data_IF_071436446512
#
_entry.id   IF_071436446512
#
_cell.length_a   1.000
_cell.length_b   1.000
_cell.length_c   1.000
_cell.angle_alpha   90.00
_cell.angle_beta   90.00
_cell.angle_gamma   90.00
#
_symmetry.space_group_name_H-M   'P 1'
#
loop_
_entity.id
_entity.type
_entity.pdbx_description
1 polymer ?
#
# COMPACT_ATOMS: atom_id res chain seq x y z
N UNK A 1 0.59 12.93 0.33
CA UNK A 1 2.28 13.68 0.00
C UNK A 1 2.99 12.33 -0.09
N UNK A 2 2.67 11.06 -0.71
CA UNK A 2 3.54 9.76 -0.43
C UNK A 2 4.47 10.09 -1.90
N UNK A 3 4.29 10.64 -2.56
CA UNK A 3 4.99 11.15 -3.68
C UNK A 3 6.24 12.09 -3.29
N UNK A 4 6.47 12.76 -2.21
CA UNK A 4 7.01 13.97 -1.47
C UNK A 4 8.08 13.13 -0.79
N UNK A 5 7.88 12.15 -0.20
CA UNK A 5 8.76 11.15 0.63
C UNK A 5 8.18 11.85 2.43
N UNK A 6 7.46 12.15 2.40
CA UNK A 6 7.17 12.67 3.99
C UNK A 6 5.39 11.96 4.18
N UNK A 7 6.53 11.30 5.64
CA UNK A 7 5.31 10.63 7.05
C UNK A 7 5.98 11.33 8.17
N UNK A 8 4.65 10.66 9.23
CA UNK A 8 4.79 11.11 10.65
C UNK A 8 4.91 10.19 11.46
N UNK A 9 5.49 9.44 12.17
CA UNK A 9 5.88 9.03 13.57
C UNK A 9 5.29 9.43 14.48
N UNK A 10 3.80 8.71 15.31
CA UNK A 10 3.11 9.07 16.43
C UNK A 10 3.24 8.17 17.23
N UNK A 11 3.29 8.27 18.72
CA UNK A 11 3.03 7.36 19.27
C UNK A 11 3.80 7.82 20.66
N UNK A 12 4.36 6.13 21.28
CA UNK A 12 5.40 6.34 22.65
C UNK A 12 6.66 7.54 22.47
N UNK A 13 6.84 8.32 23.32
CA UNK A 13 7.62 9.34 23.38
C UNK A 13 8.98 8.64 23.13
N UNK A 14 9.23 7.79 23.98
CA UNK A 14 10.42 7.61 23.56
C UNK A 14 11.32 6.98 22.66
N UNK A 15 10.49 6.09 22.10
CA UNK A 15 10.26 5.40 20.88
C UNK A 15 10.34 6.61 19.61
N UNK A 16 9.58 7.61 19.54
CA UNK A 16 9.22 8.78 19.01
C UNK A 16 10.60 9.24 18.74
N UNK A 17 11.54 9.86 19.97
CA UNK A 17 13.12 9.83 20.24
C UNK A 17 14.14 9.07 19.64
N UNK A 18 13.91 7.76 19.74
CA UNK A 18 15.32 7.14 19.09
C UNK A 18 14.86 6.94 17.55
N UNK A 19 13.72 7.14 17.34
CA UNK A 19 13.56 7.56 15.64
C UNK A 19 13.78 8.71 15.55
N UNK A 20 13.84 10.30 15.80
CA UNK A 20 14.49 11.48 16.05
C UNK A 20 15.75 11.22 15.84
N UNK A 21 16.48 10.74 16.53
CA UNK A 21 17.93 10.49 17.10
C UNK A 21 18.69 9.85 15.75
N UNK A 22 17.46 8.80 15.12
CA UNK A 22 18.44 7.76 13.98
C UNK A 22 18.18 9.05 12.53
N UNK A 23 17.26 10.01 12.60
CA UNK A 23 16.98 10.52 11.40
C UNK A 23 18.23 11.38 12.02
N UNK A 24 18.20 12.59 12.23
CA UNK A 24 19.31 13.37 12.47
C UNK A 24 21.10 12.87 12.39
N UNK A 25 21.38 11.65 12.78
CA UNK A 25 22.14 10.84 11.74
C UNK A 25 21.90 10.58 10.61
N UNK A 26 21.67 9.79 10.01
CA UNK A 26 21.23 9.31 8.67
C UNK A 26 20.75 10.33 7.62
N UNK A 27 19.83 11.25 8.13
CA UNK A 27 19.72 12.49 6.92
C UNK A 27 19.68 13.43 7.00
N UNK A 28 20.60 13.99 8.23
CA UNK A 28 20.47 15.38 8.35
C UNK A 28 19.35 16.55 8.43
N UNK A 29 18.34 15.95 8.67
CA UNK A 29 16.85 17.04 8.42
C UNK A 29 15.86 16.18 7.73
N UNK A 30 15.04 17.05 7.22
CA UNK A 30 13.96 16.92 5.89
C UNK A 30 14.47 18.46 5.03
N UNK A 31 14.57 18.31 3.49
CA UNK A 31 14.25 19.85 3.07
C UNK A 31 13.15 20.33 3.49
N UNK A 32 12.94 21.98 4.24
CA UNK A 32 12.36 22.59 4.65
C UNK A 32 11.06 22.41 3.89
N UNK A 33 11.24 22.89 2.33
CA UNK A 33 10.01 23.19 1.85
C UNK A 33 8.75 22.03 1.85
N UNK A 34 9.30 20.26 1.64
CA UNK A 34 8.95 19.56 1.94
C UNK A 34 7.58 19.91 3.42
N UNK A 35 8.36 20.38 4.51
CA UNK A 35 8.07 20.47 5.69
C UNK A 35 7.00 21.50 5.53
N UNK A 36 7.13 22.43 4.99
CA UNK A 36 6.54 23.68 4.94
C UNK A 36 5.27 23.35 4.14
N UNK A 37 4.95 22.36 2.79
CA UNK A 37 4.15 21.62 1.86
C UNK A 37 3.22 20.77 3.23
N UNK A 38 3.79 19.73 3.94
CA UNK A 38 3.03 19.08 4.69
C UNK A 38 2.52 19.80 5.60
N UNK A 39 2.77 20.97 6.20
CA UNK A 39 1.79 21.88 7.04
C UNK A 39 1.15 22.30 6.11
N UNK A 40 1.04 22.83 5.12
CA UNK A 40 0.02 23.39 4.29
C UNK A 40 -1.39 21.88 4.03
N UNK A 41 -0.68 21.36 3.67
CA UNK A 41 -1.57 19.90 3.73
C UNK A 41 -1.85 19.74 4.82
N UNK A 42 -1.62 19.56 6.06
CA UNK A 42 -2.49 19.25 7.32
C UNK A 42 -3.03 20.60 7.84
N UNK A 43 -3.10 21.57 7.69
CA UNK A 43 -3.68 22.93 8.10
C UNK A 43 -5.02 23.35 6.36
N UNK A 44 -4.68 22.72 5.45
CA UNK A 44 -5.33 23.24 4.70
C UNK A 44 -6.49 22.78 4.40
N UNK A 45 -7.45 23.00 2.97
CA UNK A 45 -8.69 22.25 3.22
C UNK A 45 -8.65 20.98 3.32
N UNK A 46 -9.52 20.34 3.80
CA UNK A 46 -9.27 18.77 3.99
C UNK A 46 -10.48 17.86 2.78
N UNK A 47 -11.06 18.74 1.99
CA UNK A 47 -12.14 18.06 0.82
C UNK A 47 -11.53 16.95 0.21
N UNK A 48 -10.27 16.89 -0.58
CA UNK A 48 -9.76 15.97 -1.30
C UNK A 48 -9.53 14.35 -0.40
N UNK A 49 -9.28 14.59 0.92
CA UNK A 49 -9.65 13.74 1.44
C UNK A 49 -10.30 12.47 1.80
N UNK A 50 -11.52 13.35 1.63
CA UNK A 50 -12.95 12.52 1.87
C UNK A 50 -13.25 11.79 0.37
N UNK A 51 -12.65 12.62 -1.01
CA UNK A 51 -12.90 11.99 -1.96
C UNK A 51 -11.94 10.89 -2.17
N UNK A 52 -10.62 10.99 -1.54
CA UNK A 52 -9.55 9.80 -1.99
C UNK A 52 -10.13 8.47 -1.20
N UNK A 53 -10.85 9.18 0.23
CA UNK A 53 -11.11 7.59 0.80
C UNK A 53 -12.16 6.65 -0.25
N UNK A 54 -13.44 8.21 -0.18
CA UNK A 54 -14.31 6.93 -0.97
C UNK A 54 -13.67 6.37 -2.25
N UNK A 55 -12.67 7.27 -2.78
CA UNK A 55 -12.05 6.05 -3.75
C UNK A 55 -11.65 4.75 -3.52
N UNK A 56 -10.69 4.81 -2.51
CA UNK A 56 -9.87 3.79 -1.87
C UNK A 56 -10.52 2.62 -1.53
N UNK A 57 -12.03 2.92 -0.69
CA UNK A 57 -13.04 2.28 -0.50
C UNK A 57 -13.53 1.62 -1.44
N UNK A 58 -14.31 2.30 -2.56
CA UNK A 58 -14.66 1.21 -3.58
C UNK A 58 -13.33 0.28 -4.28
N UNK A 59 -12.05 0.97 -4.49
CA UNK A 59 -11.22 -0.11 -5.10
C UNK A 59 -10.86 -1.39 -4.09
N UNK A 60 -11.38 -1.08 -2.81
CA UNK A 60 -10.51 -1.71 -1.99
C UNK A 60 -11.50 -3.09 -1.89
N UNK A 61 -13.14 -2.64 -1.96
CA UNK A 61 -14.59 -3.70 -2.03
C UNK A 61 -14.52 -4.44 -3.31
N UNK A 62 -14.23 -4.14 -4.60
CA UNK A 62 -13.64 -4.42 -5.62
C UNK A 62 -13.01 -5.76 -5.44
N UNK A 63 -11.64 -4.85 -5.00
CA UNK A 63 -10.38 -6.01 -4.80
C UNK A 63 -11.06 -7.24 -4.32
N UNK A 64 -11.42 -6.69 -3.06
CA UNK A 64 -11.44 -7.85 -1.82
C UNK A 64 -12.80 -9.00 -2.34
N UNK A 65 -13.51 -8.27 -3.80
CA UNK A 65 -14.79 -9.13 -4.51
C UNK A 65 -13.93 -10.04 -5.17
N UNK A 66 -13.15 -9.72 -6.19
CA UNK A 66 -12.10 -10.41 -6.76
C UNK A 66 -11.59 -11.32 -5.95
N UNK A 67 -10.92 -11.66 -4.91
CA UNK A 67 -10.45 -12.28 -4.56
C UNK A 67 -11.57 -12.73 -3.49
N UNK A 68 -12.72 -13.06 -4.06
CA UNK A 68 -13.42 -14.16 -3.22
C UNK A 68 -12.62 -15.80 -2.85
N UNK A 69 -13.25 -16.05 -1.66
CA UNK A 69 -12.48 -17.78 -1.31
C UNK A 69 -10.84 -17.52 -1.25
N UNK A 70 -10.59 -16.70 -1.15
CA UNK A 70 -9.00 -15.87 -0.96
C UNK A 70 -8.82 -15.37 0.10
N UNK A 71 -8.05 -16.23 1.29
CA UNK A 71 -7.94 -14.99 2.34
C UNK A 71 -6.73 -13.62 2.10
N UNK A 72 -7.78 -12.62 2.22
CA UNK A 72 -7.58 -11.67 2.09
C UNK A 72 -7.39 -10.01 2.85
N UNK A 73 -7.15 -9.10 3.34
CA UNK A 73 -6.80 -8.33 4.40
C UNK A 73 -6.77 -6.84 3.48
N UNK A 74 -7.24 -5.66 4.36
CA UNK A 74 -7.45 -4.45 3.75
C UNK A 74 -8.14 -3.26 4.53
N UNK A 75 -7.57 -3.31 6.34
CA UNK A 75 -8.55 -2.53 6.91
C UNK A 75 -8.01 -0.88 6.59
N UNK A 76 -7.17 -0.66 5.75
CA UNK A 76 -6.28 0.49 5.20
C UNK A 76 -5.07 0.62 4.84
N UNK A 77 -5.09 2.07 4.20
CA UNK A 77 -4.34 2.32 3.20
C UNK A 77 -4.92 2.11 1.65
N UNK A 78 -4.13 1.97 0.89
CA UNK A 78 -3.95 1.52 -0.60
C UNK A 78 -3.78 0.23 -0.85
N UNK A 79 -3.84 -0.73 -0.17
CA UNK A 79 -2.94 -2.22 -0.33
C UNK A 79 -4.17 -3.31 0.23
N UNK A 80 -4.68 -4.10 -0.74
CA UNK A 80 -4.10 -5.47 -0.26
C UNK A 80 -3.62 -6.62 -0.04
N UNK A 81 -3.40 -6.89 1.07
CA UNK A 81 -2.72 -8.27 1.75
C UNK A 81 -3.67 -9.81 1.28
N UNK A 82 -3.10 -10.50 0.34
CA UNK A 82 -3.89 -11.51 0.09
C UNK A 82 -2.98 -12.95 0.05
N UNK A 83 -3.36 -14.16 0.29
CA UNK A 83 -2.55 -15.25 0.33
C UNK A 83 -2.60 -15.78 -0.69
N UNK A 84 -1.41 -16.12 -1.28
CA UNK A 84 -0.96 -16.91 -3.10
C UNK A 84 -1.87 -18.24 -2.40
N UNK A 85 -2.71 -19.44 -3.30
CA UNK A 85 -2.82 -20.78 -3.31
C UNK A 85 -1.49 -21.83 -3.28
N UNK A 86 -1.60 -22.80 -3.02
CA UNK A 86 -0.96 -23.47 -3.15
C UNK A 86 -0.16 -23.86 -4.33
N UNK A 87 1.19 -23.58 -4.55
CA UNK A 87 1.40 -23.68 -6.43
C UNK A 87 1.71 -22.42 -7.11
N UNK A 88 0.90 -21.16 -6.38
CA UNK A 88 1.22 -20.00 -7.41
C UNK A 88 2.26 -19.46 -6.44
N UNK A 89 3.19 -18.57 -7.62
CA UNK A 89 4.17 -17.80 -7.01
C UNK A 89 3.98 -16.37 -7.58
N UNK A 90 4.37 -15.22 -6.99
CA UNK A 90 4.16 -14.03 -7.76
C UNK A 90 5.16 -13.92 -9.24
N UNK A 91 6.18 -14.70 -9.17
CA UNK A 91 6.67 -14.24 -10.16
C UNK A 91 5.67 -15.33 -11.50
N UNK A 92 5.32 -16.04 -11.12
CA UNK A 92 4.15 -16.79 -12.42
C UNK A 92 2.99 -15.45 -12.68
N UNK A 93 2.87 -14.63 -11.84
CA UNK A 93 1.17 -13.51 -11.62
C UNK A 93 1.83 -12.64 -12.47
N UNK A 94 3.18 -12.50 -12.18
CA UNK A 94 4.20 -11.89 -13.19
C UNK A 94 4.60 -11.99 -14.90
N UNK A 95 5.07 -12.90 -15.01
CA UNK A 95 5.05 -13.86 -16.10
C UNK A 95 4.28 -14.09 -17.26
N UNK A 96 3.65 -14.58 -16.44
CA UNK A 96 2.30 -15.81 -17.13
C UNK A 96 1.17 -14.46 -17.08
N UNK A 97 0.49 -14.19 -16.04
CA UNK A 97 -0.51 -13.09 -16.00
C UNK A 97 0.08 -12.06 -16.36
N UNK A 98 0.54 -11.19 -16.32
CA UNK A 98 1.25 -9.79 -16.36
C UNK A 98 0.84 -9.01 -15.80
N UNK A 99 0.55 -9.48 -14.30
CA UNK A 99 0.34 -8.86 -12.84
C UNK A 99 1.61 -8.56 -12.02
N UNK A 100 1.79 -7.31 -11.30
CA UNK A 100 3.22 -7.18 -10.90
C UNK A 100 2.40 -6.92 -9.50
N UNK A 101 2.60 -8.29 -8.33
CA UNK A 101 2.54 -7.83 -6.69
C UNK A 101 3.85 -7.61 -6.03
N UNK A 102 3.36 -7.22 -4.65
CA UNK A 102 4.52 -7.68 -4.76
C UNK A 102 5.12 -8.60 -3.39
N UNK A 103 5.54 -8.89 -3.60
CA UNK A 103 6.13 -10.57 -2.31
C UNK A 103 5.84 -10.42 -1.02
N UNK A 104 5.46 -10.95 0.01
CA UNK A 104 5.22 -11.32 0.76
C UNK A 104 6.24 -11.17 1.99
N UNK A 105 7.38 -12.30 1.37
CA UNK A 105 8.20 -12.13 2.21
C UNK A 105 9.62 -11.04 2.31
N UNK A 106 9.12 -9.76 1.24
CA UNK A 106 9.89 -8.84 1.48
C UNK A 106 9.30 -7.36 2.91
N UNK A 107 8.51 -8.48 3.59
CA UNK A 107 8.13 -7.81 4.76
C UNK A 107 8.18 -8.91 5.78
N UNK A 108 8.77 -9.60 5.85
CA UNK A 108 9.27 -10.29 6.92
C UNK A 108 8.71 -11.77 6.71
N UNK A 109 9.59 -12.62 7.47
CA UNK A 109 9.42 -14.29 7.43
C UNK A 109 7.39 -14.40 7.25
N UNK A 110 6.95 -13.82 8.45
CA UNK A 110 5.38 -14.44 8.26
C UNK A 110 4.76 -13.73 6.69
N UNK A 111 5.31 -13.13 5.94
CA UNK A 111 5.03 -12.56 4.64
C UNK A 111 4.81 -14.04 3.45
N UNK A 112 5.37 -15.21 4.10
CA UNK A 112 5.51 -15.88 2.76
C UNK A 112 4.07 -16.67 2.95
N UNK A 113 4.20 -17.08 1.08
CA UNK A 113 2.77 -17.40 0.78
C UNK A 113 2.00 -16.37 0.61
N UNK A 114 2.17 -14.98 0.70
CA UNK A 114 1.23 -13.81 0.51
C UNK A 114 1.62 -12.78 -0.13
N UNK A 115 1.14 -11.89 -0.69
CA UNK A 115 1.22 -10.94 -1.61
C UNK A 115 0.37 -9.83 -1.53
N UNK A 116 1.15 -8.63 -1.82
CA UNK A 116 0.61 -7.17 -1.36
C UNK A 116 0.50 -6.67 -3.08
N UNK A 117 -1.06 -6.64 -2.83
CA UNK A 117 -1.45 -5.45 -4.28
C UNK A 117 -1.30 -4.11 -3.69
N UNK A 118 -1.30 -3.20 -4.92
CA UNK A 118 -1.75 -1.78 -4.80
C UNK A 118 -3.23 -1.52 -5.11
N UNK A 119 -3.62 -0.72 -5.31
CA UNK A 119 -4.87 -0.05 -5.63
C UNK A 119 -4.61 1.46 -6.15
N UNK A 120 -3.04 1.99 -6.09
CA UNK A 120 -3.05 3.27 -6.38
C UNK A 120 -2.25 3.24 -7.91
N UNK A 121 -3.46 2.73 -8.94
CA UNK A 121 -3.25 2.81 -10.01
C UNK A 121 -4.58 3.76 -10.80
N UNK A 122 -5.14 3.10 -12.29
CA UNK A 122 -6.09 3.95 -12.80
C UNK A 122 -7.36 2.45 -12.05
N UNK A 123 -8.38 3.15 -12.16
CA UNK A 123 -9.72 2.48 -11.94
C UNK A 123 -9.56 1.21 -13.54
N UNK A 124 -9.06 1.47 -14.51
CA UNK A 124 -9.18 0.63 -15.95
C UNK A 124 -8.03 -0.11 -15.42
N UNK A 125 -6.46 0.17 -15.22
CA UNK A 125 -5.70 -0.46 -14.95
C UNK A 125 -5.86 -1.68 -13.40
N UNK A 126 -6.50 -1.34 -12.49
CA UNK A 126 -6.93 -1.91 -11.29
C UNK A 126 -8.13 -3.09 -12.34
N UNK A 127 -8.89 -2.76 -12.98
CA UNK A 127 -9.98 -3.66 -13.17
C UNK A 127 -9.73 -4.90 -14.47
N UNK A 128 -8.69 -4.75 -15.15
CA UNK A 128 -7.86 -5.92 -15.84
C UNK A 128 -6.78 -6.36 -14.86
N UNK A 129 -5.93 -5.83 -13.83
CA UNK A 129 -5.08 -6.75 -13.05
C UNK A 129 -6.14 -7.46 -12.38
N UNK A 130 -7.49 -7.32 -11.15
CA UNK A 130 -8.43 -7.79 -10.87
C UNK A 130 -8.84 -9.06 -11.79
N UNK A 131 -8.83 -9.02 -12.96
CA UNK A 131 -9.46 -10.28 -13.59
C UNK A 131 -8.76 -11.20 -13.90
N UNK A 132 -7.18 -10.50 -14.40
CA UNK A 132 -5.81 -11.67 -14.26
C UNK A 132 -5.49 -11.98 -13.37
N UNK A 133 -5.82 -11.56 -11.80
CA UNK A 133 -5.64 -12.07 -10.54
C UNK A 133 -6.36 -12.95 -10.21
N UNK A 134 -7.96 -12.66 -10.62
CA UNK A 134 -9.28 -13.86 -10.29
C UNK A 134 -9.25 -15.05 -11.25
N UNK A 135 -8.04 -15.06 -12.55
CA UNK A 135 -7.96 -15.89 -13.41
C UNK A 135 -6.85 -16.81 -12.90
N UNK A 136 -5.74 -16.42 -12.57
CA UNK A 136 -4.81 -16.98 -12.20
C UNK A 136 -4.91 -17.73 -11.17
N UNK A 137 -5.49 -17.63 -9.82
CA UNK A 137 -5.65 -18.04 -8.64
C UNK A 137 -7.36 -19.19 -8.59
N UNK A 138 -8.26 -19.06 -9.99
CA UNK A 138 -8.92 -20.12 -10.20
C UNK A 138 -8.68 -21.33 -10.24
#
# INVERSE_FOLDING_TARGET
MAGWRLGFALGNAELVRRIELLQDHALAGIFRPIQEAGIAALTGLQDSVEERRATYERRRDRALAALEGIEAQSEGTFFVWFRLPEGVTVDQLLVEHRVAVAPGEGFGARGAGWARLSLAVSDEILDRGLERVRAALA
#
